data_IF_321990495394
#
_entry.id   IF_321990495394
#
_cell.length_a   1.000
_cell.length_b   1.000
_cell.length_c   1.000
_cell.angle_alpha   90.00
_cell.angle_beta   90.00
_cell.angle_gamma   90.00
#
_symmetry.space_group_name_H-M   'P 1'
#
loop_
_entity.id
_entity.type
_entity.pdbx_description
1 polymer ?
#
# COMPACT_ATOMS: atom_id res chain seq x y z
N UNK A 1 0.82 -5.21 15.54
CA UNK A 1 1.23 -3.95 15.34
C UNK A 1 0.35 -3.59 14.08
N UNK A 2 -0.12 -2.94 13.51
CA UNK A 2 0.03 -2.57 11.69
C UNK A 2 0.74 -2.20 11.71
N UNK A 3 1.71 -2.57 9.96
CA UNK A 3 2.90 -1.51 10.06
C UNK A 3 2.46 -0.85 8.17
N UNK A 4 2.78 -0.06 7.76
CA UNK A 4 2.81 0.40 6.43
C UNK A 4 2.69 -0.92 5.63
N UNK A 5 3.64 -1.35 5.80
CA UNK A 5 3.94 -2.83 4.61
C UNK A 5 2.37 -3.37 4.81
N UNK A 6 1.88 -3.92 5.98
CA UNK A 6 0.85 -4.37 6.36
C UNK A 6 -0.82 -3.64 5.34
N UNK A 7 -0.81 -2.33 5.06
CA UNK A 7 -1.52 -1.51 4.71
C UNK A 7 -1.43 -1.25 3.33
N UNK A 8 0.19 -1.78 2.52
CA UNK A 8 0.16 -1.69 1.23
C UNK A 8 -0.04 -3.43 0.70
N UNK A 9 0.27 -4.40 1.78
CA UNK A 9 -0.20 -5.62 0.59
C UNK A 9 -1.58 -5.46 0.97
N UNK A 10 -2.32 -5.23 1.81
CA UNK A 10 -3.70 -5.12 1.81
C UNK A 10 -4.29 -4.23 0.38
N UNK A 11 -3.90 -3.36 0.23
CA UNK A 11 -4.71 -2.33 -1.50
C UNK A 11 -3.94 -3.35 -2.30
N UNK A 12 -2.91 -3.79 -2.45
CA UNK A 12 -1.95 -4.85 -3.44
C UNK A 12 -2.93 -6.11 -3.91
N UNK A 13 -3.93 -6.70 -2.39
CA UNK A 13 -5.02 -7.50 -3.35
C UNK A 13 -5.93 -7.21 -4.04
N UNK A 14 -6.36 -5.41 -4.37
CA UNK A 14 -7.42 -5.32 -4.81
C UNK A 14 -9.06 -5.52 -3.89
N UNK A 15 -8.51 -5.43 -2.80
CA UNK A 15 -10.11 -5.27 -1.97
C UNK A 15 -10.78 -6.40 -1.76
N UNK A 16 -11.27 -6.74 -0.95
CA UNK A 16 -12.25 -7.87 -0.77
C UNK A 16 -13.63 -7.80 -1.86
N UNK A 17 -13.64 -8.61 -2.62
CA UNK A 17 -14.92 -8.53 -3.19
C UNK A 17 -16.52 -8.35 -2.75
N UNK A 18 -17.10 -7.08 -2.68
CA UNK A 18 -17.99 -6.69 -1.75
C UNK A 18 -19.13 -5.66 -2.61
N UNK A 19 -19.84 -5.59 -2.72
CA UNK A 19 -21.33 -4.79 -3.50
C UNK A 19 -20.83 -3.21 -3.45
N UNK A 20 -19.85 -2.65 -2.59
CA UNK A 20 -19.14 -1.33 -2.18
C UNK A 20 -18.21 -1.22 -3.21
N UNK A 21 -17.43 -2.70 -3.31
CA UNK A 21 -16.27 -2.27 -4.27
C UNK A 21 -16.04 -1.56 -5.49
N UNK A 22 -15.15 -0.40 -5.22
CA UNK A 22 -15.37 0.50 -6.40
C UNK A 22 -14.58 -0.74 -7.27
N UNK A 23 -15.37 -0.06 -9.03
CA UNK A 23 -14.85 -0.62 -10.21
C UNK A 23 -13.55 -1.11 -10.49
N UNK A 24 -12.90 0.23 -10.41
CA UNK A 24 -11.38 0.32 -10.74
C UNK A 24 -10.26 -0.32 -9.55
N UNK A 25 -10.95 -0.68 -8.71
CA UNK A 25 -10.14 -1.49 -7.10
C UNK A 25 -9.67 -2.58 -7.97
N UNK A 26 -8.64 -2.87 -8.12
CA UNK A 26 -8.10 -4.19 -8.75
C UNK A 26 -6.88 -4.80 -7.95
N UNK A 27 -6.58 -5.71 -8.38
CA UNK A 27 -4.97 -6.34 -7.87
C UNK A 27 -4.29 -5.63 -8.25
N UNK A 28 -2.78 -5.28 -8.06
CA UNK A 28 -1.63 -5.02 -8.51
C UNK A 28 -0.50 -6.04 -8.07
N UNK A 29 -0.13 -6.62 -9.24
CA UNK A 29 1.05 -7.64 -9.41
C UNK A 29 2.30 -6.99 -9.24
N UNK A 30 2.85 -6.92 -7.54
CA UNK A 30 3.87 -6.29 -7.14
C UNK A 30 4.05 -7.73 -6.37
N UNK A 31 5.70 -7.81 -6.43
CA UNK A 31 5.97 -8.99 -5.70
C UNK A 31 6.88 -8.45 -4.23
N UNK A 32 7.35 -9.27 -3.25
CA UNK A 32 8.12 -9.02 -2.19
C UNK A 32 8.68 -7.70 -1.94
N UNK A 33 9.83 -7.85 -3.14
CA UNK A 33 10.83 -6.72 -3.30
C UNK A 33 10.30 -5.26 -3.34
N UNK A 34 9.24 -5.36 -4.68
CA UNK A 34 8.53 -4.21 -4.67
C UNK A 34 7.90 -3.73 -4.01
N UNK A 35 7.15 -4.67 -2.81
CA UNK A 35 6.26 -3.75 -1.82
C UNK A 35 7.41 -3.29 -0.99
N UNK A 36 8.36 -3.83 -0.49
CA UNK A 36 9.58 -3.18 0.55
C UNK A 36 10.24 -1.69 -0.34
N UNK A 37 10.53 -1.82 -1.78
CA UNK A 37 10.73 -0.50 -2.36
C UNK A 37 10.17 0.33 -2.76
N UNK A 38 8.48 0.37 -2.83
CA UNK A 38 7.03 1.28 -2.23
C UNK A 38 7.44 1.69 -1.13
N UNK A 39 7.42 0.63 0.16
CA UNK A 39 7.44 1.31 1.52
C UNK A 39 8.64 2.49 1.70
N UNK A 40 9.59 1.96 1.02
CA UNK A 40 10.74 2.40 1.02
C UNK A 40 11.01 4.10 0.38
N UNK A 41 9.95 4.04 -0.37
CA UNK A 41 10.26 5.15 -1.09
C UNK A 41 8.54 5.83 0.08
N UNK A 42 7.91 5.37 0.36
CA UNK A 42 6.62 6.13 0.80
C UNK A 42 7.95 6.82 2.22
N UNK A 43 8.76 6.35 2.73
CA UNK A 43 8.76 6.89 3.92
C UNK A 43 9.83 7.82 3.10
N UNK A 44 10.34 8.13 2.11
CA UNK A 44 11.12 8.93 2.01
C UNK A 44 10.45 10.33 1.64
N UNK A 45 8.92 10.41 1.51
CA UNK A 45 8.03 11.36 1.68
C UNK A 45 7.59 12.08 3.25
N UNK A 46 8.27 11.83 3.84
CA UNK A 46 8.23 12.13 5.59
C UNK A 46 8.48 13.49 5.42
N UNK A 47 7.91 14.36 5.75
CA UNK A 47 8.83 16.23 5.64
C UNK A 47 9.48 15.53 7.21
N UNK A 48 10.32 16.46 7.11
CA UNK A 48 10.77 17.33 8.54
C UNK A 48 9.93 18.07 9.19
N UNK A 49 9.88 17.99 10.59
CA UNK A 49 8.43 18.71 11.07
C UNK A 49 9.28 20.42 11.29
N UNK A 50 9.60 21.08 10.24
CA UNK A 50 10.14 22.37 11.34
C UNK A 50 8.96 22.57 12.34
N UNK A 51 10.58 22.71 13.29
CA UNK A 51 9.78 23.79 14.75
C UNK A 51 9.74 25.09 14.87
#
# INVERSE_FOLDING_TARGET
>A
MATLEDVVRHYVQGGQQRPSLAPDMKAVALNDQEVKDLVAFMQTLTGQTVR
#
